data_IF_241982822719
#
_entry.id   IF_241982822719
#
_cell.length_a   1.000
_cell.length_b   1.000
_cell.length_c   1.000
_cell.angle_alpha   90.00
_cell.angle_beta   90.00
_cell.angle_gamma   90.00
#
_symmetry.space_group_name_H-M   'P 1'
#
loop_
_entity.id
_entity.type
_entity.pdbx_description
1 polymer ?
#
# COMPACT_ATOMS: atom_id res chain seq x y z
N UNK A 1 -11.17 -0.20 19.47
CA UNK A 1 -11.46 0.60 17.64
C UNK A 1 -10.07 1.55 17.83
N UNK A 2 -9.59 2.69 18.94
CA UNK A 2 -8.37 3.62 18.49
C UNK A 2 -7.13 2.75 18.23
N UNK A 3 -6.65 2.01 18.61
CA UNK A 3 -5.24 1.20 19.05
C UNK A 3 -5.22 0.97 17.64
N UNK A 4 -6.17 -0.08 17.05
CA UNK A 4 -5.56 -0.58 15.23
C UNK A 4 -5.53 0.46 14.78
N UNK A 5 -6.85 1.58 14.32
CA UNK A 5 -6.03 3.29 13.29
C UNK A 5 -4.43 3.92 13.77
N UNK A 6 -4.15 3.43 15.21
CA UNK A 6 -2.87 4.40 15.31
C UNK A 6 -1.75 3.03 14.59
N UNK A 7 -1.73 1.81 14.85
CA UNK A 7 -1.11 0.83 14.27
C UNK A 7 -1.51 0.96 12.67
N UNK A 8 -2.25 1.48 11.96
CA UNK A 8 -2.31 1.56 10.92
C UNK A 8 -2.06 2.67 10.55
N UNK A 9 -1.98 3.94 10.78
CA UNK A 9 -1.39 5.44 10.38
C UNK A 9 0.19 4.92 10.38
N UNK A 10 0.70 4.57 11.54
CA UNK A 10 1.98 3.64 11.53
C UNK A 10 2.56 3.15 10.81
N UNK A 11 1.68 1.98 9.90
CA UNK A 11 2.21 1.65 9.60
C UNK A 11 2.24 1.91 7.70
N UNK A 12 1.43 2.78 7.57
CA UNK A 12 1.21 3.97 6.15
C UNK A 12 2.55 4.63 6.30
N UNK A 13 2.88 5.12 7.39
CA UNK A 13 3.93 6.12 7.06
C UNK A 13 4.95 5.27 7.13
N UNK A 14 5.75 4.17 7.77
CA UNK A 14 6.24 3.10 7.56
C UNK A 14 6.73 2.91 5.82
N UNK A 15 5.61 2.14 4.96
CA UNK A 15 5.18 2.20 3.39
C UNK A 15 5.87 2.97 2.84
N UNK A 16 4.95 4.46 3.27
CA UNK A 16 5.13 5.47 2.62
C UNK A 16 7.17 5.81 2.75
N UNK A 17 7.87 5.44 3.47
CA UNK A 17 9.06 5.56 4.15
C UNK A 17 9.85 4.83 2.97
N UNK A 18 9.66 3.34 3.31
CA UNK A 18 10.34 2.17 2.27
C UNK A 18 10.12 2.29 1.22
N UNK A 19 8.84 3.01 0.48
CA UNK A 19 8.99 3.31 -0.71
C UNK A 19 9.43 4.23 -1.48
N UNK A 20 9.73 5.45 -0.28
CA UNK A 20 10.87 6.28 -0.67
C UNK A 20 12.62 6.04 -0.96
N UNK A 21 12.73 5.47 -0.20
CA UNK A 21 13.49 4.81 0.05
C UNK A 21 14.57 3.46 -0.69
N UNK A 22 13.32 3.11 -1.17
CA UNK A 22 13.95 2.13 -2.14
C UNK A 22 13.77 2.45 -4.06
N UNK A 23 13.02 4.09 -4.03
CA UNK A 23 12.89 4.50 -5.07
C UNK A 23 11.64 4.27 -5.98
N UNK A 24 10.81 3.76 -5.05
CA UNK A 24 9.53 3.26 -5.87
C UNK A 24 8.82 4.58 -6.16
N UNK A 25 8.24 4.20 -7.30
CA UNK A 25 7.28 5.59 -7.46
C UNK A 25 5.78 4.76 -7.31
N UNK A 26 4.55 5.91 -7.26
CA UNK A 26 3.37 4.91 -6.85
C UNK A 26 3.17 4.13 -7.62
N UNK A 27 3.02 4.80 -9.48
CA UNK A 27 2.75 3.66 -10.15
C UNK A 27 3.76 2.32 -10.31
N UNK A 28 4.94 2.36 -9.88
CA UNK A 28 6.06 1.40 -9.83
C UNK A 28 5.45 0.39 -8.75
N UNK A 29 5.13 1.24 -7.50
CA UNK A 29 4.71 0.00 -6.09
C UNK A 29 3.42 -0.87 -6.18
N UNK A 30 2.39 0.33 -7.11
CA UNK A 30 0.97 -0.74 -7.67
C UNK A 30 1.09 -2.01 -8.67
N UNK A 31 1.88 -1.69 -9.78
CA UNK A 31 2.90 -2.32 -11.02
C UNK A 31 3.31 -3.79 -9.66
N UNK A 32 4.13 -3.52 -8.79
CA UNK A 32 4.85 -4.37 -8.22
C UNK A 32 4.30 -5.07 -6.94
N UNK A 33 3.61 -4.93 -6.78
CA UNK A 33 1.93 -5.46 -5.98
C UNK A 33 1.06 -6.25 -6.91
N UNK A 34 0.47 -5.54 -7.58
CA UNK A 34 -0.02 -6.34 -8.87
C UNK A 34 0.63 -7.47 -9.38
N UNK A 35 1.74 -7.71 -9.71
CA UNK A 35 3.06 -8.42 -9.99
C UNK A 35 2.67 -9.46 -9.20
N UNK A 36 3.35 -8.82 -8.06
CA UNK A 36 3.08 -9.99 -6.65
C UNK A 36 2.17 -10.77 -6.25
N UNK A 37 0.77 -9.89 -6.51
CA UNK A 37 -0.48 -10.93 -6.22
C UNK A 37 -1.43 -11.46 -7.28
N UNK A 38 -1.18 -10.99 -8.29
CA UNK A 38 -1.53 -11.71 -9.48
C UNK A 38 -2.75 -10.86 -10.28
N UNK A 39 -3.12 -10.11 -9.53
CA UNK A 39 -3.82 -9.39 -10.18
C UNK A 39 -3.54 -8.13 -10.75
N UNK A 40 -3.59 -7.72 -11.96
CA UNK A 40 -3.12 -6.96 -12.79
C UNK A 40 -4.06 -5.86 -12.17
N UNK A 41 -3.71 -4.61 -11.51
CA UNK A 41 -4.18 -3.56 -10.59
C UNK A 41 -4.42 -2.84 -11.74
N UNK A 42 -5.55 -2.43 -12.72
CA UNK A 42 -6.15 -1.27 -13.94
C UNK A 42 -5.57 -0.04 -13.65
N UNK A 43 -5.99 0.66 -14.60
CA UNK A 43 -5.05 2.32 -14.32
C UNK A 43 -6.05 2.89 -13.15
N UNK A 44 -6.93 2.99 -13.06
CA UNK A 44 -8.09 3.07 -11.99
C UNK A 44 -7.60 3.01 -10.91
N UNK A 45 -7.32 1.31 -10.68
CA UNK A 45 -7.17 1.24 -9.30
C UNK A 45 -5.07 1.63 -9.18
N UNK A 46 -4.65 1.66 -9.81
CA UNK A 46 -3.44 2.82 -9.79
C UNK A 46 -3.80 3.67 -9.17
N UNK A 47 -4.59 4.33 -10.19
CA UNK A 47 -4.84 6.11 -9.58
C UNK A 47 -5.66 6.11 -8.19
N UNK A 48 -6.40 4.77 -7.37
CA UNK A 48 -6.46 4.94 -6.07
C UNK A 48 -5.62 4.69 -5.28
N UNK A 49 -4.41 4.14 -5.91
CA UNK A 49 -2.87 3.63 -5.16
C UNK A 49 -2.40 5.62 -5.21
N UNK A 50 -2.19 6.21 -6.22
CA UNK A 50 -1.93 7.38 -6.27
C UNK A 50 -2.58 8.52 -4.88
N UNK A 51 -3.85 8.39 -5.04
CA UNK A 51 -4.53 9.50 -4.46
C UNK A 51 -4.12 9.05 -2.24
N UNK A 52 -3.63 7.38 -2.27
CA UNK A 52 -3.30 7.12 -0.96
C UNK A 52 -4.78 7.01 0.09
N UNK A 53 -6.02 7.47 -0.67
CA UNK A 53 -7.17 7.69 -0.38
C UNK A 53 -7.55 5.91 -0.08
N UNK A 54 -6.70 5.32 0.99
CA UNK A 54 -7.04 3.96 0.95
C UNK A 54 -8.01 3.97 2.73
N UNK A 55 -8.97 4.13 1.93
CA UNK A 55 -9.97 3.65 3.04
C UNK A 55 -9.57 2.41 4.30
N UNK A 56 -10.07 2.51 5.51
CA UNK A 56 -9.60 2.07 6.62
C UNK A 56 -9.58 0.40 6.44
N UNK A 57 -10.66 0.11 5.44
CA UNK A 57 -11.12 -1.08 4.97
C UNK A 57 -10.46 -2.18 4.13
N UNK A 58 -9.87 -1.33 3.55
CA UNK A 58 -8.14 -1.67 2.22
C UNK A 58 -7.16 -1.42 3.06
N UNK A 59 -6.75 -0.44 3.63
CA UNK A 59 -5.81 -0.87 4.45
C UNK A 59 -5.56 -2.25 5.42
N UNK A 60 -6.75 -2.65 5.70
CA UNK A 60 -6.89 -3.70 6.22
C UNK A 60 -6.85 -4.71 5.88
N UNK A 61 -6.87 -4.39 4.92
CA UNK A 61 -7.30 -6.24 3.79
C UNK A 61 -6.00 -6.13 3.01
N UNK A 62 -5.09 -4.80 2.40
CA UNK A 62 -3.66 -5.05 1.92
C UNK A 62 -3.27 -5.02 3.01
N UNK A 63 -3.23 -4.85 4.29
CA UNK A 63 -1.84 -5.12 4.87
C UNK A 63 -0.81 -6.45 5.06
N UNK A 64 -1.88 -7.79 5.18
CA UNK A 64 -0.74 -8.63 5.37
C UNK A 64 0.02 -8.78 3.50
N UNK A 65 -0.52 -7.84 2.31
CA UNK A 65 -0.17 -7.88 1.32
C UNK A 65 1.11 -7.22 1.08
N UNK A 66 1.51 -5.62 1.60
CA UNK A 66 2.69 -4.53 1.94
C UNK A 66 2.95 -4.89 3.09
N UNK A 67 2.84 -5.97 4.06
CA UNK A 67 4.01 -6.66 5.13
C UNK A 67 4.54 -7.35 4.37
N UNK A 68 4.11 -8.47 3.46
CA UNK A 68 5.08 -9.02 2.64
C UNK A 68 6.20 -8.06 1.58
N UNK A 69 5.35 -7.08 1.31
CA UNK A 69 6.40 -6.28 0.34
C UNK A 69 7.39 -5.31 1.36
N UNK A 70 7.03 -4.77 2.71
CA UNK A 70 7.82 -3.88 3.46
C UNK A 70 8.91 -5.09 4.07
N UNK A 71 8.68 -6.65 4.09
CA UNK A 71 10.06 -7.17 4.33
C UNK A 71 10.88 -7.08 3.80
#
# INVERSE_FOLDING_TARGET
>A
MKALQIELEKFAKLLKQKRITLGYNQANMGLTLGVLFGEVFSQTTICSFKALQLSFKSLCKLRPLLEKWVE
#
